data_IF_578243727710
#
_entry.id   IF_578243727710
#
_cell.length_a   1.000
_cell.length_b   1.000
_cell.length_c   1.000
_cell.angle_alpha   90.00
_cell.angle_beta   90.00
_cell.angle_gamma   90.00
#
_symmetry.space_group_name_H-M   'P 1'
#
loop_
_entity.id
_entity.type
_entity.pdbx_description
1 polymer ?
#
# COMPACT_ATOMS: atom_id res chain seq x y z
N UNK A 1 -2.26 -10.54 23.82
CA UNK A 1 -2.96 -11.97 23.55
C UNK A 1 -4.32 -11.68 22.95
N UNK A 2 -5.28 -11.12 23.15
CA UNK A 2 -6.96 -10.79 22.88
C UNK A 2 -6.54 -10.15 21.73
N UNK A 3 -5.74 -8.76 21.58
CA UNK A 3 -5.68 -8.77 19.89
C UNK A 3 -4.99 -9.98 18.87
N UNK A 4 -4.45 -10.18 18.97
CA UNK A 4 -4.28 -11.58 18.17
C UNK A 4 -5.12 -12.53 17.82
N UNK A 5 -5.49 -13.11 19.09
CA UNK A 5 -6.85 -13.85 18.97
C UNK A 5 -7.97 -13.66 18.23
N UNK A 6 -8.02 -11.98 18.43
CA UNK A 6 -9.15 -11.42 17.29
C UNK A 6 -9.07 -11.78 15.83
N UNK A 7 -7.85 -11.08 15.38
CA UNK A 7 -7.66 -10.96 14.27
C UNK A 7 -8.41 -12.09 13.39
N UNK A 8 -8.11 -13.21 13.07
CA UNK A 8 -8.53 -14.53 12.52
C UNK A 8 -10.15 -14.84 12.39
N UNK A 9 -10.86 -13.98 13.69
CA UNK A 9 -11.74 -14.65 13.75
C UNK A 9 -12.90 -13.66 12.94
N UNK A 10 -12.16 -11.84 12.61
CA UNK A 10 -12.57 -10.72 11.73
C UNK A 10 -13.39 -11.33 10.15
N UNK A 11 -14.86 -11.61 10.21
CA UNK A 11 -15.03 -12.05 8.93
C UNK A 11 -15.69 -10.94 7.90
N UNK A 12 -14.86 -11.31 6.77
CA UNK A 12 -15.33 -10.57 5.06
C UNK A 12 -13.62 -8.96 5.54
N UNK A 13 -13.53 -9.50 6.25
CA UNK A 13 -11.99 -8.19 6.49
C UNK A 13 -11.41 -8.09 5.05
N UNK A 14 -11.08 -6.68 4.89
CA UNK A 14 -10.86 -6.45 3.35
C UNK A 14 -9.30 -6.26 3.48
N UNK A 15 -8.70 -5.95 4.64
CA UNK A 15 -7.44 -6.56 4.47
C UNK A 15 -7.27 -7.24 6.20
N UNK A 16 -6.91 -8.61 5.69
CA UNK A 16 -6.64 -9.55 6.66
C UNK A 16 -5.45 -9.20 7.22
N UNK A 17 -5.29 -8.93 8.70
CA UNK A 17 -3.88 -8.80 8.87
C UNK A 17 -3.30 -10.17 10.44
N UNK A 18 -4.21 -11.25 9.26
CA UNK A 18 -3.47 -12.78 9.82
C UNK A 18 -2.21 -12.91 9.25
N UNK A 19 -1.87 -12.21 8.29
CA UNK A 19 -0.36 -12.24 7.84
C UNK A 19 0.16 -11.98 9.00
N UNK A 20 0.46 -11.00 9.68
CA UNK A 20 1.42 -11.06 11.17
C UNK A 20 0.87 -11.61 12.49
N UNK A 21 -0.16 -12.50 12.15
CA UNK A 21 -0.38 -12.98 13.46
C UNK A 21 0.01 -14.41 13.46
N UNK A 22 0.32 -14.87 11.93
CA UNK A 22 0.94 -16.40 11.85
C UNK A 22 2.64 -16.70 12.18
N UNK A 23 2.84 -18.10 12.34
CA UNK A 23 4.21 -18.72 12.67
C UNK A 23 4.33 -18.47 14.31
N UNK A 24 3.39 -18.46 14.81
CA UNK A 24 3.43 -18.57 16.33
C UNK A 24 3.60 -19.70 16.73
N UNK A 25 4.25 -20.48 17.55
CA UNK A 25 4.04 -21.63 18.21
C UNK A 25 3.35 -21.66 20.17
N UNK A 26 3.95 -20.22 20.33
CA UNK A 26 3.29 -20.36 21.64
C UNK A 26 3.14 -18.38 22.03
N UNK A 27 2.21 -18.05 22.40
CA UNK A 27 2.74 -16.77 23.29
C UNK A 27 2.27 -17.20 24.74
N UNK A 28 3.64 -16.47 25.85
CA UNK A 28 3.50 -16.62 27.02
C UNK A 28 3.46 -15.37 27.51
N UNK A 29 2.62 -15.09 28.97
CA UNK A 29 2.49 -13.80 29.25
C UNK A 29 3.16 -14.42 31.36
N UNK A 30 4.48 -14.37 31.23
CA UNK A 30 5.16 -14.77 32.78
C UNK A 30 5.01 -14.18 33.60
N UNK A 31 4.71 -12.61 33.49
CA UNK A 31 4.31 -11.51 34.16
C UNK A 31 3.32 -10.81 33.71
N UNK A 32 3.02 -9.69 34.63
CA UNK A 32 2.06 -8.64 33.85
C UNK A 32 2.64 -7.73 32.66
N UNK A 33 3.78 -7.34 32.91
CA UNK A 33 4.87 -6.76 31.69
C UNK A 33 5.50 -7.31 30.64
N UNK A 34 5.65 -8.50 30.74
CA UNK A 34 6.47 -9.61 29.98
C UNK A 34 5.79 -9.98 28.67
N UNK A 35 5.73 -9.95 27.61
CA UNK A 35 4.86 -11.14 26.44
C UNK A 35 6.26 -11.59 25.80
N UNK A 36 6.29 -13.31 25.40
CA UNK A 36 7.34 -13.68 25.14
C UNK A 36 6.38 -14.51 23.53
N UNK A 37 6.84 -14.01 22.52
CA UNK A 37 6.71 -15.20 20.82
C UNK A 37 7.56 -16.10 20.67
N UNK A 38 7.45 -16.88 21.07
CA UNK A 38 7.73 -18.38 20.32
C UNK A 38 7.44 -18.41 18.92
N UNK A 39 8.03 -18.69 17.94
CA UNK A 39 8.19 -18.99 16.73
C UNK A 39 9.10 -20.28 16.01
N UNK A 40 8.64 -20.88 14.82
CA UNK A 40 9.46 -21.93 14.66
C UNK A 40 10.54 -22.12 14.02
N UNK A 41 10.71 -20.82 12.87
CA UNK A 41 11.80 -20.27 12.64
C UNK A 41 12.31 -18.88 13.28
N UNK A 42 13.27 -18.30 13.15
CA UNK A 42 13.95 -16.84 13.39
C UNK A 42 12.93 -16.01 12.97
N UNK A 43 12.25 -15.10 13.21
CA UNK A 43 11.29 -14.16 12.71
C UNK A 43 12.08 -12.78 13.16
N UNK A 44 12.99 -12.23 12.20
CA UNK A 44 13.04 -10.48 11.89
C UNK A 44 12.61 -9.69 11.54
N UNK A 45 11.38 -9.80 11.14
CA UNK A 45 10.50 -9.05 10.91
C UNK A 45 8.98 -8.83 11.78
N UNK A 46 9.22 -9.29 12.95
CA UNK A 46 7.87 -9.80 13.65
C UNK A 46 8.07 -8.43 14.38
N UNK A 47 8.81 -7.55 15.20
CA UNK A 47 8.79 -6.27 16.03
C UNK A 47 7.92 -5.42 14.55
N UNK A 48 8.66 -5.32 13.53
CA UNK A 48 7.88 -4.52 12.25
C UNK A 48 6.22 -4.78 11.90
N UNK A 49 5.93 -6.13 12.00
CA UNK A 49 5.02 -6.59 11.98
C UNK A 49 4.08 -6.12 12.97
N UNK A 50 3.96 -6.44 14.61
CA UNK A 50 3.68 -5.96 15.61
C UNK A 50 3.26 -4.50 15.73
N UNK A 51 4.52 -3.64 15.45
CA UNK A 51 4.10 -1.97 15.05
C UNK A 51 2.94 -1.65 14.20
N UNK A 52 2.60 -2.58 13.43
CA UNK A 52 1.56 -2.47 12.62
C UNK A 52 0.01 -2.57 12.99
N UNK A 53 0.14 -3.27 14.22
CA UNK A 53 -1.51 -3.51 15.10
C UNK A 53 -1.61 -2.60 16.14
N UNK A 54 -2.77 -2.10 15.75
CA UNK A 54 -3.83 -1.56 17.08
C UNK A 54 -3.61 -2.72 18.38
N UNK A 55 -3.53 -2.34 19.31
CA UNK A 55 -3.88 -3.22 20.52
C UNK A 55 -4.97 -3.10 21.21
N UNK A 56 -5.89 -3.77 21.21
CA UNK A 56 -7.62 -3.51 21.79
C UNK A 56 -7.00 -4.19 23.43
N UNK A 57 -7.99 -3.28 24.14
CA UNK A 57 -7.90 -3.16 25.52
C UNK A 57 -8.98 -4.42 25.71
N UNK A 58 -8.19 -5.55 26.03
CA UNK A 58 -9.21 -6.72 26.48
C UNK A 58 -10.55 -6.57 27.76
N UNK A 59 -10.39 -5.86 28.87
CA UNK A 59 -11.22 -5.20 29.92
C UNK A 59 -12.27 -4.83 29.18
N UNK A 60 -11.95 -3.90 28.07
CA UNK A 60 -12.88 -2.82 27.63
C UNK A 60 -13.98 -3.97 26.85
N UNK A 61 -13.82 -5.20 26.00
CA UNK A 61 -14.27 -6.54 25.55
C UNK A 61 -14.57 -7.70 26.14
N UNK A 62 -14.01 -7.37 27.81
CA UNK A 62 -14.53 -8.99 28.11
C UNK A 62 -13.36 -9.80 27.66
N UNK A 63 -12.39 -9.44 27.39
CA UNK A 63 -11.52 -10.51 26.83
C UNK A 63 -10.46 -10.72 27.94
N UNK A 64 -10.70 -10.53 29.21
CA UNK A 64 -9.68 -10.59 29.87
C UNK A 64 -9.00 -12.07 30.17
N UNK A 65 -9.77 -12.90 30.04
CA UNK A 65 -9.86 -14.37 30.35
C UNK A 65 -8.82 -15.10 28.66
N UNK A 66 -8.44 -14.09 27.67
CA UNK A 66 -8.57 -14.81 26.55
C UNK A 66 -6.85 -15.18 26.62
N UNK A 67 -6.54 -16.98 26.83
CA UNK A 67 -5.01 -17.20 26.50
C UNK A 67 -4.74 -18.02 25.32
N UNK A 68 -3.61 -17.68 25.02
CA UNK A 68 -2.71 -18.72 23.99
C UNK A 68 -2.50 -19.99 25.07
N UNK A 69 -3.05 -21.18 24.27
CA UNK A 69 -3.14 -22.35 24.98
C UNK A 69 -2.28 -23.24 24.06
N UNK A 70 -2.59 -24.50 24.38
CA UNK A 70 -1.79 -25.99 22.85
C UNK A 70 -2.89 -25.68 22.14
N UNK A 71 -2.49 -25.19 20.77
CA UNK A 71 -3.15 -25.07 19.48
C UNK A 71 -4.08 -23.76 19.12
N UNK A 72 -3.56 -22.67 19.53
CA UNK A 72 -4.10 -21.23 19.46
C UNK A 72 -5.04 -20.60 21.01
N UNK A 73 -5.81 -19.89 20.03
CA UNK A 73 -6.84 -19.13 21.78
C UNK A 73 -7.64 -19.77 21.98
N UNK A 74 -7.96 -19.51 22.99
CA UNK A 74 -8.83 -20.29 24.19
C UNK A 74 -9.51 -18.59 24.85
N UNK A 75 -10.83 -19.27 25.01
CA UNK A 75 -11.65 -17.91 26.10
C UNK A 75 -12.08 -17.05 25.16
N UNK A 76 -11.96 -16.80 23.50
CA UNK A 76 -11.89 -15.74 23.09
C UNK A 76 -13.61 -14.95 23.16
N UNK A 77 -14.36 -16.10 23.60
CA UNK A 77 -16.05 -15.90 23.73
C UNK A 77 -16.68 -15.44 22.05
N UNK A 78 -17.44 -14.34 22.11
CA UNK A 78 -18.11 -13.46 21.00
C UNK A 78 -17.07 -12.68 20.39
N UNK A 79 -16.19 -12.16 19.23
CA UNK A 79 -15.69 -10.92 19.40
C UNK A 79 -16.19 -9.83 19.08
N UNK A 80 -16.29 -8.37 19.38
CA UNK A 80 -16.99 -7.39 19.46
C UNK A 80 -17.43 -7.11 17.66
N UNK A 81 -18.38 -6.64 17.56
CA UNK A 81 -19.16 -5.97 16.17
C UNK A 81 -18.06 -4.86 15.76
N UNK A 82 -18.04 -4.30 14.67
CA UNK A 82 -16.94 -3.19 14.32
C UNK A 82 -17.60 -1.93 14.38
N UNK A 83 -18.79 -1.81 14.64
CA UNK A 83 -20.07 -0.83 15.06
C UNK A 83 -19.20 -0.35 16.73
N UNK A 84 -18.94 -1.55 17.38
CA UNK A 84 -18.87 -1.44 19.01
C UNK A 84 -17.53 -0.67 18.90
N UNK A 85 -16.38 -0.24 18.23
CA UNK A 85 -15.47 0.40 17.97
C UNK A 85 -15.52 1.81 17.54
N UNK A 86 -16.60 2.21 17.66
CA UNK A 86 -16.98 3.74 17.02
C UNK A 86 -17.42 4.32 18.60
N UNK A 87 -18.01 3.52 19.65
CA UNK A 87 -18.27 3.83 21.17
C UNK A 87 -16.61 4.63 21.93
N UNK A 88 -16.72 6.27 21.72
CA UNK A 88 -15.97 6.59 22.94
C UNK A 88 -14.92 5.66 24.36
N UNK A 89 -16.14 4.88 24.79
CA UNK A 89 -16.08 4.10 25.49
C UNK A 89 -15.27 2.92 25.77
N UNK A 90 -15.30 2.58 24.32
CA UNK A 90 -14.93 1.31 23.75
C UNK A 90 -13.16 1.42 23.47
N UNK A 91 -13.23 2.82 22.67
CA UNK A 91 -11.41 3.44 22.37
C UNK A 91 -10.70 3.07 23.35
N UNK A 92 -10.36 2.58 24.03
CA UNK A 92 -9.26 2.30 25.19
C UNK A 92 -8.13 1.76 24.44
N UNK A 93 -7.25 3.17 24.52
CA UNK A 93 -5.95 2.99 24.70
C UNK A 93 -4.89 3.94 25.39
N UNK A 94 -3.80 3.71 25.17
CA UNK A 94 -2.36 4.33 25.88
C UNK A 94 -2.02 5.48 24.98
N UNK A 95 -2.39 6.02 23.88
CA UNK A 95 -1.94 6.71 23.00
C UNK A 95 -2.37 8.59 23.57
N UNK A 96 -1.36 9.20 22.70
CA UNK A 96 -1.45 10.67 23.12
C UNK A 96 -2.90 11.70 23.10
N UNK A 97 -4.02 11.12 22.34
CA UNK A 97 -5.06 11.51 22.59
C UNK A 97 -6.39 10.40 22.96
N UNK A 98 -7.35 10.84 23.24
CA UNK A 98 -8.43 10.01 23.94
C UNK A 98 -9.47 10.18 22.39
N UNK A 99 -10.59 9.45 22.13
CA UNK A 99 -11.54 9.51 21.17
C UNK A 99 -12.51 10.32 21.83
N UNK A 100 -13.34 11.30 21.60
CA UNK A 100 -14.34 12.16 22.72
C UNK A 100 -15.50 12.01 21.30
N UNK A 101 -15.88 12.28 20.22
CA UNK A 101 -16.58 11.38 19.57
C UNK A 101 -16.27 11.19 18.33
N UNK A 102 -16.77 10.10 17.50
CA UNK A 102 -17.04 9.73 16.50
C UNK A 102 -18.39 9.69 15.99
N UNK A 103 -18.61 10.77 14.64
CA UNK A 103 -19.57 10.57 13.48
C UNK A 103 -19.44 9.75 12.11
N UNK A 104 -19.83 8.77 11.65
CA UNK A 104 -19.12 8.14 10.34
C UNK A 104 -19.38 9.09 9.33
N UNK A 105 -18.37 9.64 8.50
CA UNK A 105 -18.77 10.14 7.32
C UNK A 105 -18.84 11.64 7.36
N UNK A 106 -18.52 12.26 8.83
CA UNK A 106 -18.95 13.60 9.59
C UNK A 106 -17.64 14.02 10.47
N UNK A 107 -16.99 13.35 11.48
CA UNK A 107 -16.13 13.74 12.28
C UNK A 107 -15.52 12.33 13.17
N UNK A 108 -13.88 12.60 13.31
CA UNK A 108 -13.32 12.28 14.81
C UNK A 108 -12.82 13.37 15.46
N UNK A 109 -13.21 13.63 16.68
CA UNK A 109 -13.00 14.74 17.63
C UNK A 109 -11.86 14.03 18.91
N UNK A 110 -10.60 14.32 18.77
CA UNK A 110 -9.62 13.58 19.79
C UNK A 110 -9.45 15.27 20.77
N UNK A 111 -9.57 14.49 22.03
CA UNK A 111 -9.09 15.20 23.25
C UNK A 111 -7.67 14.74 23.70
N UNK A 112 -6.69 15.85 24.08
CA UNK A 112 -5.49 15.67 24.64
C UNK A 112 -5.75 14.43 25.63
N UNK A 113 -4.80 13.17 26.24
CA UNK A 113 -4.82 12.50 26.97
C UNK A 113 -3.95 13.12 27.59
N UNK A 114 -3.92 14.50 28.77
CA UNK A 114 -3.58 14.34 30.15
C UNK A 114 -2.29 13.76 30.65
N UNK A 115 -2.84 12.36 31.08
CA UNK A 115 -2.45 11.53 31.61
C UNK A 115 -1.03 10.66 30.50
N UNK A 116 -0.90 11.04 29.32
CA UNK A 116 -0.06 10.38 28.61
C UNK A 116 1.11 10.79 29.01
N UNK A 117 1.88 9.04 29.05
CA UNK A 117 3.24 8.84 29.28
C UNK A 117 4.14 9.41 28.83
N UNK A 118 4.02 9.75 27.33
CA UNK A 118 5.44 10.43 26.80
C UNK A 118 5.22 11.95 26.59
N UNK A 119 5.99 12.61 25.51
CA UNK A 119 5.28 13.96 25.30
C UNK A 119 4.38 14.20 24.96
N UNK A 120 3.41 15.27 25.71
CA UNK A 120 2.54 16.13 25.95
C UNK A 120 2.20 16.76 24.06
N UNK A 121 0.83 16.21 23.20
CA UNK A 121 1.05 16.48 21.92
C UNK A 121 0.51 18.01 22.44
N UNK A 122 0.77 18.77 21.30
CA UNK A 122 0.61 20.68 21.62
C UNK A 122 -0.53 20.63 21.61
N UNK A 123 -1.24 20.71 20.29
CA UNK A 123 -3.09 20.63 20.45
C UNK A 123 -3.86 20.04 21.57
N UNK A 124 -4.71 20.57 22.66
CA UNK A 124 -5.71 20.12 23.70
C UNK A 124 -6.68 19.54 22.53
N UNK A 125 -7.52 19.53 21.05
CA UNK A 125 -8.57 19.29 20.63
C UNK A 125 -8.20 19.31 19.28
N UNK A 126 -8.08 18.31 18.56
CA UNK A 126 -8.24 17.99 16.99
C UNK A 126 -9.55 17.21 16.33
N UNK A 127 -10.03 17.99 15.52
CA UNK A 127 -11.16 17.30 14.65
C UNK A 127 -10.45 17.50 13.26
N UNK A 128 -10.71 15.67 13.41
CA UNK A 128 -10.57 15.39 11.61
C UNK A 128 -11.70 15.01 10.78
N UNK A 129 -12.02 15.86 9.69
CA UNK A 129 -13.60 15.92 9.17
C UNK A 129 -13.33 15.20 7.41
N UNK A 130 -13.69 14.39 7.13
CA UNK A 130 -13.49 13.40 5.98
C UNK A 130 -14.11 14.57 4.74
N UNK A 131 -13.61 14.93 3.96
CA UNK A 131 -14.12 15.67 2.82
C UNK A 131 -13.36 15.11 1.43
N UNK A 132 -14.03 13.90 0.89
CA UNK A 132 -13.15 13.23 -0.26
C UNK A 132 -13.41 14.07 -1.59
N UNK A 133 -13.94 15.17 -1.52
CA UNK A 133 -14.04 15.78 -3.00
C UNK A 133 -12.66 17.01 -3.04
N UNK A 134 -11.93 16.91 -3.83
CA UNK A 134 -10.75 18.04 -3.92
C UNK A 134 -11.37 19.12 -3.87
N UNK A 135 -12.42 19.42 -4.66
CA UNK A 135 -12.29 21.17 -4.86
C UNK A 135 -13.23 21.73 -3.23
N UNK A 136 -14.24 20.67 -2.55
CA UNK A 136 -14.39 21.72 -1.03
C UNK A 136 -13.79 21.50 -0.36
N UNK A 137 -12.82 20.32 -0.06
CA UNK A 137 -11.61 19.87 0.55
C UNK A 137 -10.84 21.35 0.25
N UNK A 138 -10.19 21.81 -0.65
CA UNK A 138 -9.36 22.89 -1.14
C UNK A 138 -10.27 24.42 -0.29
N UNK A 139 -11.40 24.34 -0.87
CA UNK A 139 -12.15 25.79 -0.49
C UNK A 139 -12.05 25.64 1.25
N UNK A 140 -12.19 24.50 1.91
CA UNK A 140 -12.57 24.34 2.85
C UNK A 140 -11.16 24.90 3.94
N UNK A 141 -9.89 24.71 3.02
CA UNK A 141 -8.39 25.34 3.61
C UNK A 141 -8.36 26.77 3.53
N UNK A 142 -9.29 27.34 2.50
CA UNK A 142 -9.28 28.53 1.83
C UNK A 142 -10.17 29.64 2.79
N UNK A 143 -11.06 29.06 3.09
CA UNK A 143 -11.89 29.60 4.21
C UNK A 143 -11.57 29.71 5.28
N UNK A 144 -10.81 28.97 5.68
CA UNK A 144 -10.27 28.90 7.72
C UNK A 144 -10.73 27.80 8.16
N UNK A 145 -11.82 27.37 7.48
CA UNK A 145 -12.83 25.83 8.22
C UNK A 145 -12.11 24.96 8.30
N UNK A 146 -10.52 24.58 8.13
CA UNK A 146 -9.51 23.36 8.28
C UNK A 146 -8.02 24.12 8.44
N UNK A 147 -7.85 23.80 8.57
CA UNK A 147 -6.11 24.07 9.36
C UNK A 147 -5.12 23.47 8.61
N UNK A 148 -5.30 22.45 8.27
CA UNK A 148 -4.67 21.51 7.08
C UNK A 148 -5.32 20.62 6.13
N UNK A 149 -4.73 20.51 5.39
CA UNK A 149 -5.42 19.65 4.43
C UNK A 149 -4.59 18.10 3.95
N UNK A 150 -4.94 16.73 3.67
CA UNK A 150 -4.14 15.94 2.72
C UNK A 150 -4.21 15.89 1.49
N UNK A 151 -3.46 15.59 0.64
CA UNK A 151 -3.27 15.44 -0.58
C UNK A 151 -4.51 16.81 -1.68
N UNK A 152 -4.03 18.18 -1.23
CA UNK A 152 -4.37 18.66 -2.24
C UNK A 152 -4.40 18.96 -3.50
N UNK A 153 -5.16 18.62 -4.60
CA UNK A 153 -4.87 18.57 -5.94
C UNK A 153 -3.34 19.47 -6.71
N UNK A 154 -2.94 18.56 -7.21
CA UNK A 154 -1.72 19.18 -7.55
C UNK A 154 -1.99 20.87 -8.46
N UNK A 155 -2.91 20.84 -9.42
CA UNK A 155 -3.01 22.27 -10.04
C UNK A 155 -3.65 23.28 -9.04
N UNK A 156 -3.87 22.80 -7.75
CA UNK A 156 -4.17 24.10 -7.15
C UNK A 156 -2.75 24.59 -6.40
N UNK A 157 -1.87 24.03 -6.62
CA UNK A 157 -1.20 24.64 -5.45
C UNK A 157 -0.69 26.12 -5.64
N UNK A 158 -0.20 26.55 -7.03
CA UNK A 158 -0.10 28.04 -6.86
C UNK A 158 -1.19 29.06 -6.15
N UNK A 159 -2.62 28.49 -6.57
CA UNK A 159 -3.42 28.82 -5.77
C UNK A 159 -3.60 28.85 -4.08
N UNK A 160 -3.42 27.95 -3.72
CA UNK A 160 -3.44 27.90 -2.49
C UNK A 160 -2.16 28.53 -1.85
N UNK A 161 -0.45 28.38 -2.28
CA UNK A 161 0.42 29.03 -2.11
C UNK A 161 0.13 30.33 -2.31
N UNK A 162 -0.36 31.31 -3.16
CA UNK A 162 -0.71 32.55 -3.39
C UNK A 162 -1.69 32.89 -3.10
N UNK A 163 -2.74 32.11 -1.71
CA UNK A 163 -3.65 32.36 -0.87
C UNK A 163 -2.66 32.88 0.56
N UNK A 164 -1.76 32.49 0.55
CA UNK A 164 -0.63 32.16 1.88
C UNK A 164 -0.67 30.83 2.69
N UNK A 165 -1.17 30.34 2.59
CA UNK A 165 -0.81 28.63 3.00
C UNK A 165 0.57 28.29 2.17
N UNK A 166 0.97 27.12 2.97
CA UNK A 166 2.14 25.98 2.83
C UNK A 166 1.53 25.14 2.10
N UNK A 167 2.37 24.42 1.65
CA UNK A 167 3.05 23.35 0.61
C UNK A 167 3.73 22.24 1.31
N UNK A 168 3.40 21.46 2.18
CA UNK A 168 4.69 20.24 2.32
C UNK A 168 4.46 18.53 1.71
N UNK A 169 5.41 18.21 1.34
CA UNK A 169 5.72 17.51 0.12
C UNK A 169 6.87 16.58 0.93
N UNK A 170 6.61 15.12 0.37
CA UNK A 170 7.59 14.37 1.32
C UNK A 170 7.26 12.59 0.25
N UNK A 171 8.39 12.16 -0.54
CA UNK A 171 8.23 10.89 -1.10
C UNK A 171 8.15 9.95 -0.19
N UNK A 172 6.87 9.28 -0.38
CA UNK A 172 5.98 7.92 0.15
C UNK A 172 6.47 6.57 0.08
N UNK A 173 6.35 5.56 1.04
CA UNK A 173 6.55 4.51 0.82
C UNK A 173 5.65 3.66 -0.09
N UNK A 174 4.92 4.39 -0.91
CA UNK A 174 4.04 3.89 -1.98
C UNK A 174 4.37 3.65 -3.13
N UNK A 175 4.32 2.51 -4.03
CA UNK A 175 4.73 2.34 -5.25
C UNK A 175 3.55 2.20 -5.71
N UNK A 176 3.34 2.83 -7.11
CA UNK A 176 1.95 3.11 -8.42
C UNK A 176 2.67 2.02 -9.70
N UNK A 177 1.50 1.10 -9.59
CA UNK A 177 2.52 0.56 -10.83
C UNK A 177 1.45 -0.52 -11.57
N UNK A 178 1.27 -1.00 -12.62
CA UNK A 178 0.49 -2.20 -13.75
C UNK A 178 0.95 -3.39 -13.83
N UNK A 179 0.07 -4.15 -12.91
CA UNK A 179 -0.42 -5.77 -12.48
C UNK A 179 -0.47 -6.63 -13.87
N UNK A 180 -0.38 -7.55 -14.19
CA UNK A 180 -0.22 -8.31 -15.47
C UNK A 180 -0.87 -9.21 -14.93
N UNK A 181 -2.02 -10.02 -15.55
CA UNK A 181 -2.04 -11.38 -15.47
C UNK A 181 -1.45 -12.78 -16.01
N UNK A 182 -0.64 -12.84 -15.29
CA UNK A 182 0.13 -14.08 -15.80
C UNK A 182 -0.17 -15.69 -14.93
N UNK A 183 -1.63 -16.03 -15.31
CA UNK A 183 -2.03 -17.35 -14.95
C UNK A 183 -1.86 -18.35 -15.95
N UNK A 184 -1.33 -19.18 -15.55
CA UNK A 184 -0.68 -20.25 -16.52
C UNK A 184 -1.56 -21.33 -16.40
N UNK A 185 -3.23 -21.44 -16.85
CA UNK A 185 -4.11 -22.47 -17.41
C UNK A 185 -4.62 -22.56 -18.71
N UNK A 186 -4.49 -23.40 -19.21
CA UNK A 186 -5.00 -23.38 -20.42
C UNK A 186 -6.23 -23.14 -20.55
N UNK A 187 -6.79 -23.50 -19.45
CA UNK A 187 -9.01 -23.16 -19.47
C UNK A 187 -8.84 -21.74 -18.87
N UNK A 188 -8.37 -20.43 -18.98
CA UNK A 188 -8.16 -19.67 -18.16
C UNK A 188 -8.69 -18.88 -19.57
N UNK A 189 -9.70 -17.95 -19.51
CA UNK A 189 -9.60 -16.85 -20.62
C UNK A 189 -9.77 -15.67 -19.52
N UNK A 190 -8.40 -15.25 -20.30
CA UNK A 190 -7.72 -13.80 -19.81
C UNK A 190 -8.65 -12.61 -20.32
N UNK A 191 -9.18 -12.28 -19.01
CA UNK A 191 -10.47 -11.38 -18.92
C UNK A 191 -9.68 -9.75 -19.39
N UNK A 192 -10.62 -9.53 -20.37
CA UNK A 192 -10.71 -8.14 -21.01
C UNK A 192 -9.54 -8.08 -21.98
N UNK A 193 -8.58 -9.12 -22.38
CA UNK A 193 -8.09 -9.18 -23.86
C UNK A 193 -8.76 -9.94 -24.97
N UNK A 194 -8.37 -9.16 -25.96
CA UNK A 194 -8.74 -9.75 -27.41
C UNK A 194 -7.37 -9.86 -28.20
N UNK A 195 -8.03 -10.45 -29.39
CA UNK A 195 -7.30 -10.46 -30.40
C UNK A 195 -6.37 -11.36 -30.48
N UNK A 196 -6.20 -12.28 -29.43
CA UNK A 196 -5.27 -13.80 -29.31
C UNK A 196 -6.55 -14.18 -28.43
N UNK A 197 -5.58 -15.81 -28.82
CA UNK A 197 -6.49 -16.89 -27.88
C UNK A 197 -5.45 -17.41 -26.84
N UNK A 198 -4.40 -16.65 -26.77
CA UNK A 198 -3.25 -17.28 -25.77
C UNK A 198 -3.72 -15.57 -24.96
N UNK A 199 -2.69 -15.83 -23.92
CA UNK A 199 -2.56 -15.30 -22.16
C UNK A 199 -1.16 -14.18 -23.06
N UNK A 200 -0.63 -13.22 -23.19
CA UNK A 200 0.14 -12.48 -23.68
C UNK A 200 0.81 -12.63 -22.89
N UNK A 201 0.75 -11.80 -21.41
CA UNK A 201 1.62 -11.60 -20.31
C UNK A 201 2.09 -13.01 -19.43
N UNK A 202 2.32 -14.37 -20.15
CA UNK A 202 3.01 -15.25 -20.01
C UNK A 202 4.16 -15.15 -20.82
N UNK A 203 4.30 -14.58 -21.89
CA UNK A 203 5.85 -13.78 -22.30
C UNK A 203 6.03 -12.94 -21.58
N UNK A 204 7.39 -12.91 -21.00
CA UNK A 204 8.42 -12.19 -20.55
C UNK A 204 8.59 -10.89 -21.64
N UNK A 205 9.04 -11.25 -22.94
CA UNK A 205 9.04 -10.39 -24.01
C UNK A 205 7.68 -9.33 -24.08
N UNK A 206 6.18 -9.46 -23.79
CA UNK A 206 5.35 -8.78 -24.08
C UNK A 206 5.64 -7.95 -22.41
N UNK A 207 5.62 -8.64 -21.47
CA UNK A 207 6.13 -7.67 -20.09
C UNK A 207 6.75 -6.72 -20.45
N UNK A 208 8.27 -7.22 -20.69
CA UNK A 208 9.21 -6.31 -20.83
C UNK A 208 8.29 -5.18 -22.26
N UNK A 209 8.35 -5.13 -23.35
CA UNK A 209 7.81 -4.25 -23.66
C UNK A 209 6.81 -3.34 -23.51
N UNK A 210 6.08 -3.72 -22.82
CA UNK A 210 4.38 -3.17 -21.69
C UNK A 210 5.74 -2.05 -20.69
N UNK A 211 6.57 -2.58 -20.15
CA UNK A 211 7.53 -1.71 -19.40
C UNK A 211 8.12 -0.85 -20.43
N UNK A 212 9.20 -0.72 -21.61
CA UNK A 212 9.34 0.10 -22.56
C UNK A 212 8.89 1.07 -22.76
N UNK A 213 7.34 0.32 -23.00
CA UNK A 213 6.47 1.84 -23.57
C UNK A 213 6.09 2.89 -22.45
N UNK A 214 6.64 2.69 -21.27
CA UNK A 214 6.12 3.47 -20.26
C UNK A 214 7.53 4.95 -20.70
N UNK A 215 6.90 5.64 -20.84
CA UNK A 215 7.61 7.08 -20.18
C UNK A 215 7.31 7.35 -19.01
N UNK A 216 7.87 7.22 -18.15
CA UNK A 216 7.78 7.53 -16.62
C UNK A 216 8.29 8.53 -15.81
N UNK A 217 9.26 9.48 -16.95
CA UNK A 217 9.50 10.64 -16.70
C UNK A 217 7.80 11.93 -17.48
N UNK A 218 7.68 11.44 -18.55
CA UNK A 218 6.26 12.23 -18.91
C UNK A 218 5.32 12.18 -18.05
N UNK A 219 5.11 10.60 -17.46
CA UNK A 219 3.92 10.60 -16.02
C UNK A 219 4.15 11.61 -15.30
N UNK A 220 5.80 11.57 -15.05
CA UNK A 220 5.67 12.62 -13.48
C UNK A 220 6.02 13.75 -13.67
N UNK A 221 6.47 14.34 -15.01
CA UNK A 221 6.39 15.90 -15.54
C UNK A 221 4.69 16.39 -16.01
N UNK A 222 4.00 15.85 -16.71
CA UNK A 222 3.00 16.02 -17.41
C UNK A 222 1.49 15.49 -16.69
N UNK A 223 1.91 14.70 -15.94
CA UNK A 223 0.40 13.97 -15.03
C UNK A 223 0.17 14.48 -13.78
N UNK A 224 1.58 14.18 -13.12
CA UNK A 224 2.01 14.86 -11.88
C UNK A 224 2.40 15.84 -11.54
N UNK A 225 3.01 16.62 -12.56
CA UNK A 225 3.29 17.91 -11.64
C UNK A 225 4.77 18.01 -11.01
N UNK A 226 6.01 16.94 -11.54
CA UNK A 226 6.87 16.65 -10.76
C UNK A 226 6.69 16.08 -9.37
N UNK A 227 4.95 15.90 -9.20
CA UNK A 227 4.80 15.28 -7.58
C UNK A 227 4.75 13.95 -7.54
N UNK A 228 6.00 13.01 -8.21
CA UNK A 228 6.22 11.97 -8.26
C UNK A 228 7.73 11.55 -8.62
N UNK A 229 8.26 10.46 -7.90
CA UNK A 229 9.51 9.88 -8.27
C UNK A 229 9.16 8.87 -9.35
N UNK A 230 10.07 8.70 -10.46
CA UNK A 230 9.95 7.62 -11.54
C UNK A 230 10.50 6.57 -10.74
N UNK A 231 9.89 5.17 -11.05
CA UNK A 231 10.18 3.97 -9.94
C UNK A 231 10.97 3.28 -11.41
N UNK A 232 11.93 2.65 -10.54
CA UNK A 232 12.50 1.09 -10.95
C UNK A 232 12.54 -0.01 -9.98
N UNK A 233 12.15 0.15 -9.13
CA UNK A 233 11.75 -1.13 -7.86
C UNK A 233 10.69 -0.52 -7.73
N UNK A 234 10.56 -1.67 -6.40
CA UNK A 234 9.37 -1.95 -5.65
C UNK A 234 9.06 -1.06 -4.37
N UNK A 235 10.15 -0.06 -3.75
CA UNK A 235 10.15 0.83 -2.73
C UNK A 235 11.50 1.64 -2.94
N UNK A 236 10.99 3.13 -2.85
CA UNK A 236 12.04 3.69 -2.98
C UNK A 236 13.29 4.19 -1.82
N UNK A 237 14.32 4.78 -2.44
CA UNK A 237 15.89 4.64 -2.01
C UNK A 237 15.38 5.79 -0.90
N UNK A 238 15.88 5.31 0.28
CA UNK A 238 17.02 4.95 1.07
C UNK A 238 16.43 3.64 2.04
N UNK A 239 15.09 3.35 1.50
CA UNK A 239 14.16 2.35 2.29
C UNK A 239 14.93 1.21 2.18
N UNK A 240 14.62 0.59 3.86
CA UNK A 240 15.98 -0.75 3.74
C UNK A 240 15.60 -2.37 2.44
N UNK A 241 16.60 -2.53 2.22
CA UNK A 241 16.45 -3.57 1.15
C UNK A 241 16.63 -2.83 -0.01
N UNK A 242 16.59 -2.02 -0.61
CA UNK A 242 16.44 -1.13 -2.01
C UNK A 242 17.83 -0.80 -2.43
N UNK A 243 17.64 -1.02 -3.74
CA UNK A 243 19.01 -1.13 -4.44
C UNK A 243 19.32 0.69 -5.32
N UNK A 244 20.48 1.97 -4.99
CA UNK A 244 20.44 2.71 -5.17
C UNK A 244 21.04 2.45 -7.49
N UNK A 245 21.21 1.70 -7.37
CA UNK A 245 21.63 1.34 -8.73
C UNK A 245 20.12 1.17 -10.13
N UNK A 246 19.20 0.57 -8.90
CA UNK A 246 18.39 -0.15 -9.62
C UNK A 246 17.18 1.18 -10.23
N UNK A 247 17.74 1.45 -12.02
CA UNK A 247 17.14 2.98 -12.47
C UNK A 247 15.37 2.16 -13.13
N UNK A 248 14.50 3.01 -13.57
CA UNK A 248 13.65 2.88 -14.21
C UNK A 248 13.53 2.39 -15.28
N UNK A 249 13.13 1.65 -16.06
CA UNK A 249 13.23 1.09 -17.43
C UNK A 249 13.45 2.26 -18.43
N UNK A 250 14.49 2.40 -19.24
CA UNK A 250 14.64 3.71 -20.52
C UNK A 250 13.20 3.07 -21.24
N UNK A 251 12.64 4.57 -21.58
CA UNK A 251 11.35 4.77 -22.65
C UNK A 251 12.28 4.51 -23.58
N UNK A 252 11.55 3.33 -24.69
CA UNK A 252 12.08 2.73 -25.71
C UNK A 252 10.72 2.13 -26.69
N UNK A 253 10.25 2.93 -27.06
CA UNK A 253 8.51 2.23 -27.99
C UNK A 253 8.96 1.39 -29.07
N UNK A 254 10.29 1.48 -30.00
CA UNK A 254 10.54 1.13 -30.75
C UNK A 254 11.31 -0.59 -30.55
N UNK A 255 11.91 -0.21 -29.72
CA UNK A 255 12.22 -2.00 -29.02
C UNK A 255 11.23 -2.49 -28.31
N UNK A 256 10.22 -1.88 -27.79
CA UNK A 256 8.92 -2.53 -27.57
C UNK A 256 8.04 -3.26 -28.64
N UNK A 257 8.15 -2.25 -29.32
CA UNK A 257 7.16 -3.06 -30.98
C UNK A 257 8.17 -4.17 -31.49
N UNK A 258 9.33 -4.27 -31.36
CA UNK A 258 10.20 -5.53 -32.18
C UNK A 258 10.16 -6.50 -31.33
N UNK A 259 9.85 -6.28 -29.42
CA UNK A 259 9.88 -7.47 -28.87
C UNK A 259 8.67 -7.60 -28.58
N UNK A 260 7.47 -7.50 -29.14
CA UNK A 260 5.90 -7.70 -29.10
C UNK A 260 5.80 -8.46 -30.39
N UNK A 261 6.34 -8.01 -31.80
CA UNK A 261 6.60 -9.13 -32.98
C UNK A 261 7.26 -10.38 -32.81
N UNK A 262 8.42 -10.23 -31.83
CA UNK A 262 9.47 -11.43 -31.23
C UNK A 262 8.58 -12.17 -30.79
N UNK A 263 7.43 -12.08 -29.66
CA UNK A 263 6.73 -12.44 -29.01
C UNK A 263 5.55 -13.09 -29.77
N UNK A 264 5.46 -12.80 -30.75
CA UNK A 264 4.05 -13.49 -31.91
C UNK A 264 3.05 -12.63 -31.85
N UNK A 265 3.30 -11.29 -31.33
CA UNK A 265 2.15 -10.03 -31.71
C UNK A 265 2.59 -8.73 -32.55
N UNK A 266 2.72 -9.03 -33.62
CA UNK A 266 3.48 -8.15 -34.95
C UNK A 266 2.17 -6.86 -34.95
N UNK A 267 1.19 -7.35 -34.84
CA UNK A 267 -0.09 -6.55 -34.83
C UNK A 267 -0.38 -5.78 -33.46
N UNK A 268 0.36 -6.35 -32.46
CA UNK A 268 -0.38 -6.40 -31.43
C UNK A 268 -1.87 -6.91 -30.72
N UNK A 269 -2.65 -6.67 -29.57
CA UNK A 269 -3.66 -6.67 -29.20
C UNK A 269 -4.86 -5.96 -28.54
N UNK A 270 -5.42 -6.09 -28.21
CA UNK A 270 -6.30 -5.39 -27.64
C UNK A 270 -6.76 -5.74 -25.55
N UNK A 271 -6.68 -4.74 -25.15
CA UNK A 271 -6.67 -5.32 -23.30
C UNK A 271 -7.44 -4.15 -23.06
N UNK A 272 -8.60 -4.42 -22.23
CA UNK A 272 -8.86 -3.24 -20.92
C UNK A 272 -8.06 -3.29 -19.78
N UNK A 273 -7.69 -2.02 -19.09
CA UNK A 273 -6.47 -1.30 -18.11
C UNK A 273 -7.96 -1.16 -16.85
N UNK A 274 -8.10 -1.73 -16.16
CA UNK A 274 -8.88 -1.65 -14.40
C UNK A 274 -8.11 -0.73 -13.72
N UNK A 275 -8.76 0.29 -13.27
CA UNK A 275 -7.90 1.26 -12.43
C UNK A 275 -9.26 2.01 -11.45
N UNK A 276 -8.79 2.56 -10.22
CA UNK A 276 -9.45 2.98 -9.86
C UNK A 276 -9.68 4.74 -10.45
N UNK A 277 -10.25 5.48 -9.41
CA UNK A 277 -10.38 6.91 -9.76
C UNK A 277 -10.64 7.89 -8.65
N UNK A 278 -10.56 7.15 -7.54
CA UNK A 278 -10.62 8.07 -6.44
C UNK A 278 -9.93 7.56 -5.09
N UNK A 279 -8.76 6.52 -5.07
CA UNK A 279 -7.78 5.93 -4.32
C UNK A 279 -6.62 6.63 -4.53
N UNK A 280 -5.57 7.27 -5.60
CA UNK A 280 -4.65 7.21 -5.80
C UNK A 280 -4.27 9.32 -6.64
N UNK A 281 -3.21 9.35 -6.33
CA UNK A 281 -3.13 10.87 -6.55
C UNK A 281 -3.09 10.80 -8.64
N UNK A 282 -4.14 11.40 -9.29
CA UNK A 282 -4.14 11.53 -10.44
C UNK A 282 -4.81 9.95 -11.09
N UNK A 283 -5.07 8.66 -10.32
CA UNK A 283 -4.90 7.47 -11.11
C UNK A 283 -5.20 7.41 -12.08
N UNK A 284 -6.64 7.77 -12.40
CA UNK A 284 -7.34 7.85 -14.37
C UNK A 284 -6.63 8.54 -14.63
N UNK A 285 -5.58 9.06 -14.79
CA UNK A 285 -4.57 10.28 -15.75
C UNK A 285 -4.19 9.60 -15.85
N UNK A 286 -3.31 8.57 -15.11
CA UNK A 286 -2.29 7.89 -15.19
C UNK A 286 -2.38 6.75 -15.90
N UNK A 287 -3.77 6.06 -15.98
CA UNK A 287 -4.41 5.00 -16.32
C UNK A 287 -4.33 5.41 -17.56
N UNK A 288 -4.90 6.44 -18.75
CA UNK A 288 -5.09 6.72 -19.67
C UNK A 288 -3.88 7.19 -20.29
N UNK A 289 -3.30 7.99 -19.52
CA UNK A 289 -1.52 8.19 -20.19
C UNK A 289 -0.97 7.32 -20.77
N UNK A 290 -0.91 5.62 -19.91
CA UNK A 290 -0.32 4.45 -19.75
C UNK A 290 -0.88 3.84 -20.87
N UNK A 291 -2.46 4.18 -21.04
CA UNK A 291 -3.03 3.57 -22.02
C UNK A 291 -2.82 3.85 -23.24
N UNK A 292 -2.55 5.12 -23.60
CA UNK A 292 -1.97 5.63 -24.80
C UNK A 292 -1.01 5.59 -24.99
N UNK A 293 0.04 5.05 -24.42
CA UNK A 293 1.38 4.60 -24.63
C UNK A 293 1.72 3.47 -25.30
N UNK A 294 0.53 2.54 -24.70
CA UNK A 294 0.38 1.08 -25.09
C UNK A 294 -0.11 1.42 -26.20
N UNK A 295 -1.20 2.03 -26.96
CA UNK A 295 -1.51 1.78 -27.92
C UNK A 295 -0.89 2.29 -29.16
N UNK A 296 -0.09 3.40 -28.51
CA UNK A 296 1.06 3.06 -29.38
C UNK A 296 1.98 2.38 -30.62
N UNK A 297 2.49 1.18 -29.40
CA UNK A 297 3.11 0.07 -29.49
C UNK A 297 2.03 -1.14 -30.64
N UNK A 298 1.33 -0.65 -30.12
CA UNK A 298 -0.15 -2.05 -30.66
C UNK A 298 -1.06 -2.62 -30.28
N UNK A 299 -0.78 -2.24 -28.61
CA UNK A 299 -1.33 -2.55 -27.08
C UNK A 299 -2.77 -1.82 -27.45
N UNK A 300 -4.13 -2.25 -28.33
CA UNK A 300 -5.02 -1.14 -27.89
C UNK A 300 -5.72 -1.86 -27.06
N UNK A 301 -5.23 -0.21 -25.79
CA UNK A 301 -5.79 -0.35 -24.46
C UNK A 301 -7.26 0.61 -24.16
N UNK A 302 -8.14 -0.14 -23.83
CA UNK A 302 -9.33 0.70 -23.19
C UNK A 302 -9.42 0.84 -21.74
N UNK A 303 -9.65 2.60 -21.04
CA UNK A 303 -9.33 2.54 -19.72
C UNK A 303 -10.48 1.93 -19.20
N UNK A 304 -10.60 0.99 -18.03
CA UNK A 304 -12.35 1.08 -17.35
C UNK A 304 -11.90 1.46 -15.87
N UNK A 305 -12.31 2.93 -15.69
CA UNK A 305 -12.08 3.55 -14.46
C UNK A 305 -13.36 3.72 -13.35
N UNK A 306 -13.44 3.15 -12.18
CA UNK A 306 -14.42 3.25 -11.31
C UNK A 306 -13.84 3.52 -10.03
N UNK A 307 -15.04 3.90 -9.22
CA UNK A 307 -14.47 3.91 -7.55
C UNK A 307 -13.75 2.76 -7.06
N UNK A 308 -12.83 3.05 -6.09
CA UNK A 308 -11.87 2.47 -5.27
C UNK A 308 -12.41 0.63 -4.79
N UNK A 309 -13.64 1.12 -3.86
CA UNK A 309 -14.50 -0.06 -3.45
C UNK A 309 -15.42 -1.11 -4.58
N UNK A 310 -15.28 -0.09 -5.87
CA UNK A 310 -15.92 -1.38 -7.35
C UNK A 310 -14.94 -2.15 -7.55
N UNK A 311 -13.47 -0.97 -8.15
CA UNK A 311 -11.95 -2.12 -8.64
C UNK A 311 -11.67 -2.73 -7.48
N UNK A 312 -11.55 -2.61 -6.24
CA UNK A 312 -10.94 -3.84 -5.49
C UNK A 312 -11.58 -5.30 -5.58
N UNK A 313 -13.02 -4.95 -5.43
CA UNK A 313 -14.13 -5.76 -5.40
C UNK A 313 -13.84 -6.64 -6.78
N UNK A 314 -14.11 -5.87 -8.02
CA UNK A 314 -13.69 -6.64 -9.27
C UNK A 314 -12.08 -7.82 -9.50
N UNK A 315 -11.46 -6.60 -8.97
CA UNK A 315 -9.91 -7.00 -8.91
C UNK A 315 -9.43 -8.58 -8.30
N UNK A 316 -10.50 -8.42 -6.75
CA UNK A 316 -10.31 -9.73 -6.11
C UNK A 316 -10.86 -10.88 -7.15
N UNK A 317 -12.08 -10.25 -7.61
CA UNK A 317 -12.39 -11.89 -8.64
C UNK A 317 -11.70 -12.02 -9.64
N UNK A 318 -10.70 -11.58 -9.94
CA UNK A 318 -9.33 -11.33 -11.31
C UNK A 318 -10.54 -10.90 -12.74
N UNK A 319 -11.53 -10.14 -12.62
CA UNK A 319 -11.92 -9.51 -13.54
C UNK A 319 -11.39 -8.74 -14.48
N UNK A 320 -10.10 -8.30 -14.17
CA UNK A 320 -9.20 -8.00 -15.16
C UNK A 320 -7.82 -8.25 -15.17
N UNK A 321 -7.28 -8.62 -16.51
CA UNK A 321 -5.89 -8.89 -16.88
C UNK A 321 -4.83 -8.02 -16.80
N UNK A 322 -5.03 -6.59 -16.96
CA UNK A 322 -4.12 -5.47 -17.07
C UNK A 322 -4.93 -4.53 -15.60
N UNK A 323 -4.21 -4.16 -14.87
CA UNK A 323 -5.04 -2.98 -13.82
C UNK A 323 -3.62 -2.54 -13.59
N UNK A 324 -3.89 -0.96 -13.16
CA UNK A 324 -2.97 0.05 -12.31
C UNK A 324 -3.52 0.13 -10.91
N UNK A 325 -2.66 -0.03 -9.78
CA UNK A 325 -2.84 0.13 -8.66
C UNK A 325 -1.46 0.10 -7.84
N UNK A 326 -1.75 0.92 -6.35
CA UNK A 326 -0.49 0.93 -5.53
C UNK A 326 -0.35 -0.37 -4.64
N UNK A 327 0.45 -0.02 -3.87
CA UNK A 327 1.23 -0.38 -3.05
C UNK A 327 1.52 0.15 -1.85
N UNK A 328 1.53 0.47 -0.52
CA UNK A 328 2.06 0.95 0.67
C UNK A 328 2.88 0.03 1.52
N UNK A 329 4.20 0.25 1.64
CA UNK A 329 5.24 -0.62 1.89
C UNK A 329 5.10 -0.56 3.72
N UNK A 330 4.26 -0.33 4.46
CA UNK A 330 3.89 0.40 5.87
C UNK A 330 5.23 -0.42 6.74
N UNK A 331 5.52 -1.30 6.63
CA UNK A 331 6.94 -1.98 7.52
C UNK A 331 8.20 -1.08 7.31
N UNK A 332 8.09 -0.29 5.75
CA UNK A 332 9.28 -0.02 5.51
C UNK A 332 10.51 -0.34 4.99
N UNK A 333 10.06 -1.70 4.25
CA UNK A 333 11.12 -2.47 3.68
C UNK A 333 10.59 -3.61 2.58
N UNK A 334 11.85 -3.66 1.88
CA UNK A 334 11.69 -4.68 0.75
C UNK A 334 11.08 -5.71 1.05
N UNK A 335 10.95 -6.00 1.97
CA UNK A 335 10.77 -8.15 2.47
C UNK A 335 8.60 -7.44 1.85
N UNK A 336 8.42 -6.32 2.87
CA UNK A 336 6.81 -6.18 2.14
C UNK A 336 6.14 -6.68 1.17
N UNK A 337 6.64 -5.66 -0.33
CA UNK A 337 5.91 -5.65 -1.25
C UNK A 337 6.69 -6.92 -2.12
N UNK A 338 7.91 -7.20 -1.80
CA UNK A 338 8.13 -8.57 -2.40
C UNK A 338 7.33 -9.47 -1.95
N UNK A 339 7.10 -10.29 -0.47
CA UNK A 339 5.78 -10.86 -0.28
C UNK A 339 4.57 -10.85 -0.48
N UNK A 340 4.25 -9.17 -0.90
CA UNK A 340 2.52 -9.04 -0.98
C UNK A 340 2.48 -9.28 -2.65
N UNK A 341 3.34 -8.82 -3.32
CA UNK A 341 2.55 -8.68 -4.66
C UNK A 341 3.55 -9.20 -5.71
N UNK A 342 4.87 -10.07 -5.23
CA UNK A 342 5.73 -11.08 -6.34
C UNK A 342 6.03 -12.55 -5.91
N UNK A 343 6.10 -13.06 -4.81
CA UNK A 343 5.88 -14.31 -4.17
C UNK A 343 4.92 -15.31 -4.76
N UNK A 344 4.81 -16.14 -5.16
CA UNK A 344 3.89 -17.08 -5.65
C UNK A 344 2.88 -17.27 -4.20
N UNK A 345 1.47 -17.20 -4.87
CA UNK A 345 0.71 -17.28 -3.35
C UNK A 345 0.74 -18.66 -2.97
N UNK A 346 0.51 -18.64 -1.63
CA UNK A 346 0.70 -19.66 -0.76
C UNK A 346 -0.42 -18.96 0.50
N UNK A 347 -1.41 -19.66 0.15
CA UNK A 347 -2.65 -19.46 1.08
C UNK A 347 -2.39 -19.89 3.20
N UNK A 348 -1.47 -20.76 2.55
CA UNK A 348 -1.23 -21.54 3.95
C UNK A 348 0.21 -20.53 4.97
N UNK A 349 1.34 -19.98 4.00
CA UNK A 349 1.67 -18.93 4.80
C UNK A 349 1.79 -17.44 4.73
N UNK A 350 0.88 -17.13 3.75
CA UNK A 350 0.30 -15.83 3.83
C UNK A 350 1.22 -15.11 2.32
N UNK A 351 2.38 -15.84 1.57
CA UNK A 351 3.18 -15.33 0.76
C UNK A 351 2.42 -14.86 -0.31
N UNK A 352 2.38 -13.61 -1.11
CA UNK A 352 1.67 -13.65 -2.55
C UNK A 352 -0.13 -13.10 -2.55
N UNK A 353 -0.12 -12.95 -1.18
CA UNK A 353 -1.58 -12.68 -0.66
C UNK A 353 -1.95 -11.45 -1.51
N UNK A 354 -1.22 -10.79 -1.88
CA UNK A 354 -2.09 -9.59 -2.81
C UNK A 354 -1.29 -9.95 -4.58
N UNK A 355 -0.55 -10.82 -4.39
CA UNK A 355 -0.37 -11.10 -6.11
C UNK A 355 -1.77 -11.76 -7.00
N UNK A 356 -2.70 -10.79 -7.38
CA UNK A 356 -3.05 -10.97 -8.36
C UNK A 356 -3.14 -10.97 -9.60
N UNK A 357 -1.97 -10.40 -10.12
CA UNK A 357 -1.83 -11.41 -11.23
C UNK A 357 -0.92 -12.75 -11.43
N UNK A 358 -0.80 -13.41 -10.43
CA UNK A 358 -0.88 -14.82 -10.15
C UNK A 358 0.83 -15.00 -10.87
N UNK A 359 1.67 -13.86 -10.93
CA UNK A 359 3.19 -14.50 -11.29
C UNK A 359 3.97 -15.70 -9.97
N UNK A 360 4.83 -16.48 -10.70
CA UNK A 360 5.13 -17.34 -9.76
C UNK A 360 7.12 -17.80 -10.44
N UNK A 361 7.68 -17.59 -9.43
CA UNK A 361 9.06 -17.69 -9.75
C UNK A 361 9.42 -18.18 -8.31
N UNK A 362 10.40 -19.73 -8.51
CA UNK A 362 10.69 -20.35 -7.45
C UNK A 362 11.80 -20.34 -6.57
N UNK A 363 12.63 -19.42 -7.42
CA UNK A 363 13.90 -19.21 -7.27
C UNK A 363 14.08 -17.67 -6.64
N UNK A 364 12.80 -16.47 -6.71
CA UNK A 364 12.21 -15.40 -6.05
C UNK A 364 11.76 -16.16 -4.57
N UNK A 365 11.02 -16.79 -5.03
CA UNK A 365 9.94 -17.44 -3.56
C UNK A 365 10.96 -17.86 -2.60
N UNK A 366 12.58 -18.59 -3.09
CA UNK A 366 13.55 -18.79 -2.10
C UNK A 366 14.21 -17.93 -1.68
N UNK A 367 14.55 -16.85 -2.14
CA UNK A 367 15.66 -15.51 -1.61
C UNK A 367 14.70 -15.15 -0.79
N UNK A 368 13.21 -14.73 -1.13
CA UNK A 368 12.13 -14.80 -0.10
C UNK A 368 12.34 -14.60 1.55
N UNK A 369 12.09 -16.70 0.73
CA UNK A 369 12.55 -17.23 2.48
C UNK A 369 13.00 -17.12 3.15
N UNK A 370 14.47 -17.02 2.45
CA UNK A 370 15.39 -17.10 3.10
C UNK A 370 15.81 -15.62 3.45
N UNK A 371 15.81 -14.41 3.04
CA UNK A 371 15.83 -13.25 3.97
C UNK A 371 14.76 -13.24 4.72
N UNK A 372 13.26 -14.01 5.07
CA UNK A 372 12.99 -13.90 6.11
C UNK A 372 12.97 -14.62 7.46
N UNK A 373 13.75 -15.15 6.98
CA UNK A 373 14.52 -15.98 8.59
C UNK A 373 15.96 -15.75 8.92
N UNK A 374 16.70 -14.88 8.07
CA UNK A 374 18.06 -14.58 8.07
C UNK A 374 17.83 -13.29 9.19
N UNK A 375 18.73 -13.31 10.05
CA UNK A 375 18.72 -12.34 11.43
C UNK A 375 19.57 -11.17 11.31
N UNK A 376 20.75 -11.64 10.35
CA UNK A 376 21.69 -10.41 10.27
C UNK A 376 20.89 -9.73 9.29
N UNK A 377 21.21 -8.14 10.03
CA UNK A 377 20.69 -7.18 8.41
C UNK A 377 21.24 -7.25 7.81
N UNK A 378 22.59 -7.25 7.54
CA UNK A 378 23.33 -7.27 6.63
C UNK A 378 22.62 -7.87 5.34
N UNK A 379 23.24 -9.24 5.83
CA UNK A 379 23.07 -10.19 5.16
C UNK A 379 21.53 -9.93 4.52
N UNK A 380 20.44 -10.02 5.61
CA UNK A 380 18.99 -9.92 5.16
C UNK A 380 19.06 -8.45 3.91
N UNK A 381 19.55 -7.33 4.13
CA UNK A 381 19.31 -6.64 3.04
C UNK A 381 19.99 -7.04 1.81
N UNK A 382 21.16 -7.63 1.92
CA UNK A 382 21.22 -8.40 0.67
C UNK A 382 20.94 -8.86 -0.15
N UNK A 383 20.21 -10.06 0.59
CA UNK A 383 19.00 -11.16 0.09
C UNK A 383 18.05 -10.22 -0.76
N UNK A 384 17.79 -9.41 0.36
CA UNK A 384 16.05 -8.39 -0.64
C UNK A 384 16.78 -8.25 -1.37
N UNK A 385 18.00 -7.16 -1.78
CA UNK A 385 18.44 -6.71 -3.12
C UNK A 385 18.55 -7.57 -4.29
N UNK A 386 18.92 -8.80 -3.78
CA UNK A 386 18.65 -10.00 -4.89
C UNK A 386 17.52 -9.83 -4.97
N UNK A 387 16.68 -10.48 -4.52
CA UNK A 387 15.03 -10.84 -4.92
C UNK A 387 14.72 -9.85 -5.38
N UNK A 388 15.21 -8.27 -5.07
CA UNK A 388 14.23 -7.02 -5.39
C UNK A 388 15.09 -7.18 -7.35
N UNK A 389 15.90 -7.38 -7.51
CA UNK A 389 16.57 -7.94 -8.85
C UNK A 389 16.09 -8.48 -9.82
N UNK A 390 16.08 -9.84 -8.89
CA UNK A 390 15.78 -10.80 -9.73
C UNK A 390 14.23 -10.41 -10.04
N UNK A 391 13.34 -10.14 -9.30
CA UNK A 391 12.08 -9.82 -9.23
C UNK A 391 11.43 -8.88 -10.85
N UNK A 392 12.09 -7.81 -10.23
CA UNK A 392 12.64 -6.38 -11.57
C UNK A 392 12.59 -6.82 -13.00
N UNK A 393 13.61 -7.85 -13.19
CA UNK A 393 14.19 -8.38 -14.41
C UNK A 393 13.47 -9.71 -14.92
N UNK A 394 12.31 -9.34 -14.43
CA UNK A 394 11.73 -11.08 -15.02
C UNK A 394 10.04 -10.22 -15.23
N UNK A 395 10.01 -8.73 -15.02
CA UNK A 395 8.53 -7.86 -14.99
C UNK A 395 7.18 -8.21 -14.26
N UNK A 396 7.20 -9.01 -12.99
CA UNK A 396 6.18 -9.64 -12.67
C UNK A 396 5.28 -8.83 -12.79
N UNK A 397 5.02 -7.00 -12.57
CA UNK A 397 4.61 -6.13 -12.72
C UNK A 397 5.60 -5.12 -13.02
N UNK A 398 4.86 -3.61 -13.04
CA UNK A 398 5.21 -2.61 -14.07
C UNK A 398 5.48 -1.42 -13.43
N UNK A 399 6.80 -1.16 -12.17
CA UNK A 399 6.76 -0.03 -11.92
C UNK A 399 6.60 1.39 -12.28
N UNK A 400 5.66 2.49 -11.84
CA UNK A 400 5.35 3.50 -12.88
C UNK A 400 6.25 4.87 -12.35
N UNK A 401 5.79 5.12 -10.66
CA UNK A 401 6.43 6.02 -10.23
C UNK A 401 6.05 5.90 -8.30
N UNK A 402 6.97 6.12 -7.49
CA UNK A 402 6.29 6.41 -5.83
C UNK A 402 5.74 7.53 -6.01
N UNK A 403 4.70 7.39 -5.07
CA UNK A 403 3.77 8.91 -4.30
C UNK A 403 4.94 9.70 -4.12
N UNK A 404 4.76 10.95 -4.23
CA UNK A 404 4.60 12.27 -3.26
C UNK A 404 3.26 12.53 -2.70
N UNK A 405 3.51 12.54 -1.41
CA UNK A 405 2.37 13.05 -0.91
C UNK A 405 2.59 14.50 0.03
N UNK A 406 1.10 15.35 -0.67
CA UNK A 406 1.69 16.39 0.01
C UNK A 406 0.19 16.82 0.70
N UNK A 407 0.80 17.53 1.48
CA UNK A 407 -0.23 18.53 2.76
C UNK A 407 -0.19 20.54 2.00
N UNK A 408 -1.05 20.22 2.48
CA UNK A 408 -1.49 22.09 2.70
C UNK A 408 -1.78 22.66 3.66
N UNK A 409 -1.22 23.96 4.47
CA UNK A 409 -1.07 24.29 5.92
C UNK A 409 -1.55 25.56 5.97
N UNK A 410 -2.25 26.05 7.05
CA UNK A 410 -2.41 27.39 6.94
C UNK A 410 -1.09 27.79 7.86
N UNK A 411 -0.80 29.11 7.51
CA UNK A 411 0.16 29.83 8.16
C UNK A 411 0.57 29.76 9.58
N UNK A 412 1.87 29.82 10.01
CA UNK A 412 1.73 29.33 11.19
C UNK A 412 1.83 27.79 12.19
N UNK A 413 1.44 27.00 11.07
CA UNK A 413 1.66 25.55 11.37
C UNK A 413 2.73 24.78 10.55
N UNK A 414 3.15 23.98 11.52
CA UNK A 414 4.27 22.95 11.02
C UNK A 414 3.94 21.43 10.75
N UNK A 415 4.53 21.04 9.89
CA UNK A 415 4.09 19.46 9.73
C UNK A 415 5.45 18.77 8.73
N UNK A 416 5.96 17.73 9.03
CA UNK A 416 6.94 17.25 8.37
C UNK A 416 6.63 16.15 7.75
N UNK A 417 6.58 15.91 6.11
CA UNK A 417 5.88 14.97 5.34
C UNK A 417 6.28 13.58 5.57
N UNK A 418 5.72 12.63 6.15
CA UNK A 418 6.33 11.42 6.68
C UNK A 418 5.97 10.38 5.39
N UNK A 419 6.75 9.32 5.20
CA UNK A 419 6.90 8.53 4.43
C UNK A 419 5.75 7.44 4.70
N UNK A 420 5.22 6.97 5.49
CA UNK A 420 3.92 6.13 5.46
C UNK A 420 2.56 6.74 5.13
N UNK A 421 2.71 8.17 4.62
CA UNK A 421 1.72 9.30 4.49
C UNK A 421 0.60 8.98 5.64
N UNK A 422 0.89 8.73 6.69
CA UNK A 422 0.43 8.86 7.85
C UNK A 422 -0.05 10.54 8.22
N UNK A 423 -1.08 11.06 8.29
CA UNK A 423 -1.49 12.89 9.24
C UNK A 423 -1.32 12.30 10.86
N UNK A 424 0.07 12.56 11.65
CA UNK A 424 -0.42 12.69 12.96
C UNK A 424 -0.66 13.92 13.24
N UNK A 425 -1.75 13.70 14.11
CA UNK A 425 -2.28 15.31 15.37
C UNK A 425 -0.48 15.18 15.99
N UNK A 426 0.32 14.75 16.27
CA UNK A 426 1.28 14.98 17.51
C UNK A 426 2.61 15.85 16.63
N UNK A 427 2.05 15.64 15.12
CA UNK A 427 3.33 15.91 14.58
C UNK A 427 3.34 17.54 13.61
N UNK A 428 2.09 17.82 14.04
CA UNK A 428 1.39 19.17 13.27
C UNK A 428 1.55 19.90 14.58
N UNK A 429 2.22 20.88 14.22
CA UNK A 429 2.97 22.06 15.32
C UNK A 429 2.84 23.26 15.24
N UNK A 430 3.05 24.39 15.90
CA UNK A 430 3.16 25.76 15.93
C UNK A 430 4.65 26.00 14.72
N UNK A 431 4.52 26.53 14.31
CA UNK A 431 5.51 27.50 13.47
C UNK A 431 5.95 28.53 14.26
N UNK A 432 7.13 28.54 13.96
CA UNK A 432 8.23 30.03 13.99
C UNK A 432 7.56 30.79 13.66
#
# INVERSE_FOLDING_TARGET
>A
IYTLCRIPTVENSPSPFTVYTRGFEAIETPDPLTIVFKTANPAPLLPNNLSTLGVLSAAAFGGTDVKWGSGGCQSLGTPPKSVEFNEPAKAVGTGPYKLANYTRGTHVILERNENYWGDKPHWQKVTWRPISSEGPRVAALLAGDVDVIENPPIQDFDKIKGAGFQIVQGISNRIIYLHMDQHNDPAWKTPGVKGTDKNPFLDKRVREAISKAINRQAIVERIMGGVAVAAGELLPVPLFGTSPDMKPVAYDPEGAKKLLAEAGYPNGFEVTLGTPNDRYINDEKVAQAAAQMLTRIGIKTNVDAMTASTFFSRRNKHEFSLYLAGWGADSGEMMNPLVALVATMDPKTGMGHTNRGRYSNPELDALIKQAGTTVDEKKREELLRQASKLAMSDFPLIPLHFEVTPWALKKGITYKARVDQYTLATEIRPGS
#
